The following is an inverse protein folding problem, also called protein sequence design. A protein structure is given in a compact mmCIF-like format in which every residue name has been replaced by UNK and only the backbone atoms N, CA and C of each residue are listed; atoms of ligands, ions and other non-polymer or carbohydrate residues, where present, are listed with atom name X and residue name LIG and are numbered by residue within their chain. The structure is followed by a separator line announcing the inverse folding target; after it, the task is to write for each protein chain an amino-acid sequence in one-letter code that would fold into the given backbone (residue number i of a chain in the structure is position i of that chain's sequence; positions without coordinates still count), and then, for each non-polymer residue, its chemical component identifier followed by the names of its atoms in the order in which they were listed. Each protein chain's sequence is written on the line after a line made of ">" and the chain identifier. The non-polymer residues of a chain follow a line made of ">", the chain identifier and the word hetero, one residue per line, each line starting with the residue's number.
data_IF_997021959812
#
_entry.id   IF_997021959812
#
_cell.length_a   1.000
_cell.length_b   1.000
_cell.length_c   1.000
_cell.angle_alpha   90.00
_cell.angle_beta   90.00
_cell.angle_gamma   90.00
#
_symmetry.space_group_name_H-M   'P 1'
#
loop_
_entity.id
_entity.type
_entity.pdbx_description
1 polymer ?
#
# COMPACT_ATOMS: atom_id res chain seq x y z
N UNK A 1 2.02 -24.55 8.24
CA UNK A 1 2.66 -24.01 7.27
C UNK A 1 2.73 -22.64 7.07
N UNK A 2 3.87 -22.89 5.86
CA UNK A 2 4.18 -20.98 6.43
C UNK A 2 3.41 -20.07 5.34
N UNK A 3 2.93 -18.82 5.87
CA UNK A 3 1.85 -17.93 5.18
C UNK A 3 2.90 -17.51 4.08
N UNK A 4 2.74 -17.68 3.15
CA UNK A 4 3.52 -17.10 2.24
C UNK A 4 2.94 -15.82 1.96
N UNK A 5 2.56 -14.65 2.62
CA UNK A 5 2.57 -13.37 2.42
C UNK A 5 2.91 -12.99 0.68
N UNK A 6 1.48 -12.88 -0.02
CA UNK A 6 1.56 -12.64 -1.34
C UNK A 6 2.26 -10.58 -1.56
N UNK A 7 3.69 -11.05 -2.13
CA UNK A 7 4.56 -9.69 -2.78
C UNK A 7 3.94 -8.98 -3.94
N UNK A 8 3.18 -9.82 -4.62
CA UNK A 8 2.90 -9.36 -6.33
C UNK A 8 2.13 -10.27 -6.35
N UNK A 9 1.22 -9.60 -7.39
CA UNK A 9 -0.13 -10.09 -7.81
C UNK A 9 -0.12 -11.15 -9.47
N UNK A 10 1.55 -11.31 -9.87
CA UNK A 10 1.23 -11.63 -11.24
C UNK A 10 1.77 -13.55 -10.43
N UNK A 11 1.65 -13.57 -9.66
CA UNK A 11 1.38 -15.44 -9.07
C UNK A 11 0.25 -16.11 -8.86
N UNK A 12 -0.82 -14.79 -8.95
CA UNK A 12 -2.39 -15.41 -9.11
C UNK A 12 -2.16 -16.11 -10.03
N UNK A 13 -2.37 -17.12 -10.70
CA UNK A 13 -2.96 -18.40 -11.56
C UNK A 13 -4.49 -18.16 -11.32
N UNK A 14 -5.01 -17.82 -12.86
CA UNK A 14 -6.33 -17.85 -12.79
C UNK A 14 -6.96 -19.25 -12.83
N UNK A 15 -7.15 -19.96 -12.80
CA UNK A 15 -7.96 -21.38 -12.39
C UNK A 15 -9.72 -21.62 -11.93
N UNK A 16 -10.19 -22.21 -12.58
CA UNK A 16 -12.00 -22.47 -12.33
C UNK A 16 -12.32 -21.22 -13.28
N UNK A 17 -13.81 -20.91 -12.83
CA UNK A 17 -14.43 -19.91 -13.55
C UNK A 17 -13.84 -18.59 -13.71
N UNK A 18 -13.91 -18.26 -14.07
CA UNK A 18 -13.59 -16.59 -14.68
C UNK A 18 -13.83 -15.42 -12.83
N UNK A 19 -15.09 -16.08 -12.67
CA UNK A 19 -15.71 -15.05 -11.31
C UNK A 19 -15.41 -15.72 -10.17
N UNK A 20 -14.76 -16.98 -10.15
CA UNK A 20 -14.00 -17.35 -9.10
C UNK A 20 -12.07 -16.75 -9.05
N UNK A 21 -12.32 -16.86 -10.45
CA UNK A 21 -10.85 -15.86 -10.56
C UNK A 21 -10.54 -14.70 -10.04
N UNK A 22 -11.93 -13.24 -10.12
CA UNK A 22 -11.73 -12.21 -10.48
C UNK A 22 -11.97 -12.01 -8.92
N UNK A 23 -12.70 -13.24 -8.42
CA UNK A 23 -12.76 -12.73 -6.54
C UNK A 23 -11.90 -12.69 -6.23
N UNK A 24 -11.03 -14.16 -6.40
CA UNK A 24 -9.73 -14.44 -5.84
C UNK A 24 -8.39 -12.78 -6.22
N UNK A 25 -8.82 -12.47 -7.11
CA UNK A 25 -7.68 -11.43 -7.48
C UNK A 25 -8.27 -9.91 -7.08
N UNK A 26 -9.16 -9.93 -6.76
CA UNK A 26 -9.67 -8.84 -6.38
C UNK A 26 -9.40 -8.66 -4.61
N UNK A 27 -9.61 -10.21 -4.09
CA UNK A 27 -9.67 -10.27 -2.45
C UNK A 27 -7.68 -10.03 -2.02
N UNK A 28 -6.82 -10.51 -3.29
CA UNK A 28 -5.33 -10.27 -2.92
C UNK A 28 -4.88 -9.28 -3.17
N UNK A 29 -5.34 -8.58 -4.15
CA UNK A 29 -5.81 -7.09 -4.59
C UNK A 29 -5.95 -6.18 -3.43
N UNK A 30 -6.52 -6.31 -2.66
CA UNK A 30 -6.99 -5.66 -1.34
C UNK A 30 -6.26 -6.38 -0.34
N UNK A 31 -6.10 -7.43 0.34
CA UNK A 31 -4.89 -7.88 1.46
C UNK A 31 -3.55 -6.75 1.23
N UNK A 32 -3.06 -7.28 0.07
CA UNK A 32 -2.12 -6.87 -0.44
C UNK A 32 -1.59 -4.92 -0.13
N UNK A 33 -3.02 -4.47 -0.87
CA UNK A 33 -3.07 -2.90 -0.66
C UNK A 33 -3.18 -2.29 0.80
N UNK A 34 -4.27 -3.10 1.76
CA UNK A 34 -3.96 -3.12 3.22
C UNK A 34 -2.52 -3.16 3.58
N UNK A 35 -2.11 -4.01 3.60
CA UNK A 35 -0.55 -4.22 3.81
C UNK A 35 0.24 -3.19 3.73
N UNK A 36 0.41 -2.93 2.57
CA UNK A 36 0.78 -1.57 2.39
C UNK A 36 0.90 -0.52 2.88
N UNK A 37 -0.77 -0.10 2.85
CA UNK A 37 -1.49 0.68 3.54
C UNK A 37 -0.35 0.70 5.32
N UNK A 38 -0.72 -0.20 5.64
CA UNK A 38 -0.23 -0.07 7.04
C UNK A 38 1.40 -0.05 7.30
N UNK A 39 2.10 -0.44 6.34
CA UNK A 39 3.64 -0.36 6.30
C UNK A 39 4.35 1.30 6.00
N UNK A 40 3.32 1.61 5.29
CA UNK A 40 3.30 3.27 4.55
C UNK A 40 2.91 4.20 5.73
N UNK A 41 2.21 3.59 6.51
CA UNK A 41 2.05 4.78 8.13
C UNK A 41 3.15 4.34 8.69
N UNK A 42 3.47 3.22 9.51
CA UNK A 42 4.06 3.39 10.23
C UNK A 42 5.35 3.54 9.79
N UNK A 43 6.31 3.66 8.19
CA UNK A 43 7.28 4.34 7.86
C UNK A 43 7.33 5.75 7.69
N UNK A 44 6.20 6.21 7.73
CA UNK A 44 5.69 7.87 7.30
C UNK A 44 6.14 8.17 9.24
N UNK A 45 5.63 8.02 10.32
CA UNK A 45 5.73 7.86 11.27
C UNK A 45 7.53 7.85 11.74
N UNK A 46 8.20 6.60 11.53
CA UNK A 46 9.32 6.43 11.95
C UNK A 46 10.27 7.14 11.00
N UNK A 47 10.47 7.51 9.58
CA UNK A 47 10.86 8.37 9.15
C UNK A 47 10.81 9.64 9.24
N UNK A 48 9.63 10.32 9.97
CA UNK A 48 9.71 11.74 10.40
C UNK A 48 10.47 11.81 11.80
N UNK A 49 9.79 10.91 12.68
CA UNK A 49 10.75 10.90 14.00
C UNK A 49 12.25 10.80 13.77
N UNK A 50 12.68 10.20 13.04
CA UNK A 50 14.24 9.65 13.09
C UNK A 50 15.10 10.72 12.17
N UNK A 51 14.43 11.81 11.50
CA UNK A 51 14.92 12.21 10.59
C UNK A 51 14.76 13.70 11.35
N UNK A 52 13.54 13.96 12.16
CA UNK A 52 13.70 15.04 13.16
C UNK A 52 14.50 14.91 14.47
N UNK A 53 14.46 13.57 15.01
CA UNK A 53 15.37 13.88 15.91
C UNK A 53 16.95 14.22 15.25
N UNK A 54 17.59 14.07 14.33
CA UNK A 54 18.97 15.01 14.16
C UNK A 54 18.90 16.43 13.81
N UNK A 55 18.00 17.15 14.52
CA UNK A 55 17.92 18.83 14.00
C UNK A 55 18.88 18.92 14.97
N UNK A 56 19.90 19.77 14.24
CA UNK A 56 21.06 20.70 14.78
C UNK A 56 22.09 20.03 15.15
N UNK A 57 21.91 18.74 14.39
CA UNK A 57 23.51 18.07 14.21
C UNK A 57 23.93 18.19 13.39
N UNK A 58 25.58 18.70 13.93
CA UNK A 58 26.75 19.15 13.05
C UNK A 58 26.52 19.11 11.50
N UNK A 59 26.97 18.17 11.09
CA UNK A 59 27.03 17.54 9.62
C UNK A 59 25.44 17.88 9.06
N UNK A 60 24.51 18.28 9.42
CA UNK A 60 23.57 18.68 8.88
C UNK A 60 23.40 20.38 8.79
N UNK A 61 24.60 20.94 9.12
CA UNK A 61 25.04 22.21 9.43
C UNK A 61 24.17 23.13 7.53
N UNK A 62 23.07 24.03 8.20
CA UNK A 62 22.53 24.20 6.97
C UNK A 62 21.01 23.37 6.48
N UNK A 63 20.93 22.88 6.83
CA UNK A 63 19.81 21.92 6.44
C UNK A 63 18.86 21.90 7.44
N UNK A 64 17.39 22.34 6.76
CA UNK A 64 16.34 22.27 8.27
C UNK A 64 16.14 20.06 8.21
N UNK A 65 16.23 19.49 8.54
CA UNK A 65 15.77 17.93 8.76
C UNK A 65 14.52 18.13 8.78
N UNK A 66 13.81 18.99 9.70
CA UNK A 66 12.40 19.16 10.11
C UNK A 66 11.29 19.55 9.22
N UNK A 67 11.95 19.99 8.15
CA UNK A 67 11.03 20.26 6.57
C UNK A 67 11.35 19.14 6.07
N UNK A 68 12.14 18.46 6.05
CA UNK A 68 12.83 17.39 5.00
C UNK A 68 12.05 16.17 5.78
N UNK A 69 12.05 16.01 6.82
CA UNK A 69 11.33 14.83 7.92
C UNK A 69 9.95 14.89 7.12
N UNK A 70 9.15 16.67 7.43
CA UNK A 70 7.34 16.31 7.09
C UNK A 70 7.49 16.11 5.76
N UNK A 71 8.48 16.35 4.77
CA UNK A 71 8.21 16.36 3.45
C UNK A 71 8.75 14.75 2.73
N UNK A 72 8.96 13.78 3.70
CA UNK A 72 9.01 12.13 2.86
C UNK A 72 7.91 11.97 4.05
N UNK A 73 7.78 12.40 5.35
CA UNK A 73 6.55 11.65 5.74
C UNK A 73 4.86 11.93 4.92
N UNK A 74 5.24 13.21 4.23
CA UNK A 74 3.99 13.48 3.49
C UNK A 74 3.61 12.56 2.26
N UNK A 75 4.89 12.27 1.68
CA UNK A 75 4.99 11.33 0.44
C UNK A 75 4.51 10.16 0.80
N UNK A 76 5.14 9.39 2.31
CA UNK A 76 4.71 8.32 2.56
C UNK A 76 2.98 8.12 2.94
N UNK A 77 2.42 9.12 3.08
CA UNK A 77 1.30 9.54 3.69
C UNK A 77 0.43 9.63 2.14
N UNK A 78 0.68 10.35 1.13
CA UNK A 78 0.03 10.07 -0.21
C UNK A 78 0.08 8.44 -0.70
N UNK A 79 1.48 8.08 -0.73
CA UNK A 79 1.63 6.33 -1.44
C UNK A 79 0.50 5.27 -0.18
N UNK A 80 0.28 5.50 1.06
CA UNK A 80 -0.84 5.09 1.97
C UNK A 80 -1.96 5.55 1.11
N UNK A 81 -2.44 6.42 0.98
CA UNK A 81 -3.79 7.12 0.60
C UNK A 81 -4.20 6.32 -1.20
N UNK A 82 -2.71 6.21 -1.48
CA UNK A 82 -3.22 5.77 -3.06
C UNK A 82 -3.40 4.01 -2.97
N UNK A 83 -2.55 3.44 -1.85
CA UNK A 83 -2.99 2.18 -1.51
C UNK A 83 -3.98 1.86 -1.16
N UNK A 84 -4.64 2.91 -0.23
CA UNK A 84 -6.13 3.02 0.55
C UNK A 84 -7.15 2.65 -1.32
N UNK A 85 -6.92 3.33 -2.00
CA UNK A 85 -7.57 3.47 -3.32
C UNK A 85 -7.48 2.16 -4.11
N UNK A 86 -6.24 1.42 -4.05
CA UNK A 86 -6.15 0.49 -4.15
C UNK A 86 -7.31 -1.04 -3.84
N UNK A 87 -7.08 -0.77 -2.26
CA UNK A 87 -8.14 -1.58 -1.68
C UNK A 87 -9.76 -1.71 -2.52
N UNK A 88 -9.77 -0.28 -2.54
CA UNK A 88 -11.09 -0.14 -2.67
C UNK A 88 -11.63 -0.39 -4.31
N UNK A 89 -10.76 -0.54 -5.03
CA UNK A 89 -10.30 -1.18 -6.70
C UNK A 89 -10.51 -2.82 -6.65
N UNK A 90 -10.01 -3.35 -5.40
CA UNK A 90 -9.78 -4.61 -5.89
C UNK A 90 -11.31 -4.89 -5.19
N UNK A 91 -12.12 -4.06 -4.07
CA UNK A 91 -13.30 -4.76 -3.71
C UNK A 91 -14.38 -4.87 -5.06
N UNK A 92 -13.96 -3.47 -5.85
CA UNK A 92 -15.25 -3.03 -7.03
C UNK A 92 -15.00 -4.29 -7.89
N UNK A 93 -13.64 -4.82 -8.37
CA UNK A 93 -13.06 -5.40 -9.67
C UNK A 93 -14.31 -6.48 -9.44
N UNK A 94 -14.59 -7.54 -8.70
CA UNK A 94 -15.30 -8.46 -8.84
C UNK A 94 -16.86 -7.89 -8.98
N UNK A 95 -17.42 -7.35 -8.38
CA UNK A 95 -18.86 -6.43 -8.66
C UNK A 95 -19.10 -6.05 -9.62
N UNK A 96 -18.15 -5.39 -10.56
CA UNK A 96 -17.70 -4.89 -11.96
C UNK A 96 -17.81 -5.95 -12.52
N UNK A 97 -17.58 -7.50 -12.32
CA UNK A 97 -17.77 -8.40 -13.80
C UNK A 97 -18.50 -8.65 -13.48
N UNK A 98 -19.53 -9.11 -12.42
CA UNK A 98 -20.77 -9.61 -12.21
C UNK A 98 -21.87 -8.73 -12.71
N UNK A 99 -21.36 -7.52 -12.81
CA UNK A 99 -22.44 -6.40 -13.01
C UNK A 99 -22.55 -7.09 -14.55
N UNK A 100 -22.04 -6.59 -15.17
CA UNK A 100 -21.20 -6.86 -16.68
C UNK A 100 -21.39 -8.31 -17.49
N UNK A 101 -21.06 -9.16 -17.19
CA UNK A 101 -20.81 -10.08 -17.61
C UNK A 101 -21.87 -11.97 -16.88
N UNK A 102 -22.58 -11.37 -15.66
CA UNK A 102 -23.53 -12.24 -15.44
C UNK A 102 -24.48 -11.97 -15.77
N UNK A 103 -25.70 -12.76 -16.20
CA UNK A 103 -27.00 -12.24 -16.41
C UNK A 103 -27.89 -11.79 -15.20
#
# INVERSE_FOLDING_TARGET
>A
MSTRNITELSGIEFTGSLGEAFTNYGRQLTALAERWGLELEIAAVDAEAAMSSMKGHMLLFGLDSKVRARRVAKRLKRARDLAAALAEQGERFPRSYRKHFLP
#
